data_IF_162431775092
#
_entry.id   IF_162431775092
#
_cell.length_a   1.000
_cell.length_b   1.000
_cell.length_c   1.000
_cell.angle_alpha   90.00
_cell.angle_beta   90.00
_cell.angle_gamma   90.00
#
_symmetry.space_group_name_H-M   'P 1'
#
loop_
_entity.id
_entity.type
_entity.pdbx_description
1 polymer ?
#
# COMPACT_ATOMS: atom_id res chain seq x y z
N UNK A 1 9.15 6.99 -1.94
CA UNK A 1 7.79 6.64 -1.67
C UNK A 1 7.36 6.51 -2.79
N UNK A 2 6.18 5.73 -3.77
CA UNK A 2 4.93 5.28 -4.53
C UNK A 2 3.77 5.47 -4.14
N UNK A 3 2.97 6.86 -4.67
CA UNK A 3 1.76 6.53 -4.23
C UNK A 3 0.85 5.81 -5.64
N UNK A 4 -0.40 4.70 -4.69
CA UNK A 4 -1.24 4.29 -6.08
C UNK A 4 -2.70 4.66 -5.61
N UNK A 5 -2.81 5.44 -6.56
CA UNK A 5 -4.21 5.75 -6.28
C UNK A 5 -5.35 4.72 -7.34
N UNK A 6 -6.46 4.07 -6.76
CA UNK A 6 -7.31 3.58 -7.05
C UNK A 6 -9.08 3.28 -6.43
N UNK A 7 -10.07 3.15 -7.24
CA UNK A 7 -11.48 3.17 -6.78
C UNK A 7 -11.85 1.98 -5.47
N UNK A 8 -10.43 1.11 -5.02
CA UNK A 8 -10.91 0.44 -3.92
C UNK A 8 -9.66 -0.32 -3.80
N UNK A 9 -9.01 0.54 -2.32
CA UNK A 9 -8.06 0.15 -2.00
C UNK A 9 -7.81 -0.68 -1.10
N UNK A 10 -9.01 -1.59 -0.55
CA UNK A 10 -8.86 -3.08 -0.11
C UNK A 10 -8.91 -3.81 -0.78
N UNK A 11 -10.07 -4.07 -1.91
CA UNK A 11 -9.70 -5.18 -2.59
C UNK A 11 -8.80 -4.98 -3.77
N UNK A 12 -7.93 -3.83 -4.25
CA UNK A 12 -6.69 -3.86 -4.66
C UNK A 12 -5.23 -4.16 -3.84
N UNK A 13 -5.64 -4.26 -2.38
CA UNK A 13 -4.72 -4.75 -1.45
C UNK A 13 -4.99 -6.13 -1.64
N UNK A 14 -6.07 -6.72 -1.47
CA UNK A 14 -6.16 -8.09 -1.34
C UNK A 14 -5.84 -9.16 -2.58
N UNK A 15 -6.45 -8.28 -3.06
CA UNK A 15 -6.57 -9.60 -5.26
C UNK A 15 -5.72 -9.00 -5.58
N UNK A 16 -4.45 -7.93 -5.74
CA UNK A 16 -3.25 -7.70 -6.65
C UNK A 16 -2.08 -7.43 -5.35
N UNK A 17 -2.05 -6.27 -4.53
CA UNK A 17 -1.04 -6.60 -3.79
C UNK A 17 -0.55 -7.32 -2.98
N UNK A 18 -1.21 -8.12 -2.01
CA UNK A 18 -1.11 -8.95 -1.36
C UNK A 18 -0.48 -10.58 -2.56
N UNK A 19 -1.16 -10.84 -3.67
CA UNK A 19 -1.25 -11.74 -4.67
C UNK A 19 0.28 -11.45 -5.32
N UNK A 20 1.19 -10.28 -5.43
CA UNK A 20 2.42 -9.88 -5.51
C UNK A 20 3.83 -9.76 -5.15
N UNK A 21 3.13 -9.47 -4.13
CA UNK A 21 4.19 -8.81 -2.76
C UNK A 21 4.38 -9.68 -1.92
N UNK A 22 5.58 -10.04 -1.68
CA UNK A 22 5.93 -10.73 -0.45
C UNK A 22 6.12 -10.46 0.73
N UNK A 23 4.33 -10.23 1.39
CA UNK A 23 4.29 -9.44 2.98
C UNK A 23 5.26 -9.73 3.72
N UNK A 24 5.86 -11.19 3.42
CA UNK A 24 7.63 -11.23 4.48
C UNK A 24 8.44 -10.44 4.76
N UNK A 25 8.67 -9.52 3.46
CA UNK A 25 9.37 -8.27 3.24
C UNK A 25 8.95 -7.13 3.74
N UNK A 26 7.48 -7.23 4.06
CA UNK A 26 7.44 -6.28 4.78
C UNK A 26 7.65 -5.36 6.22
N UNK A 27 8.56 -4.35 6.67
CA UNK A 27 8.62 -4.06 8.05
C UNK A 27 7.58 -3.50 8.29
N UNK A 28 6.76 -2.88 7.89
CA UNK A 28 5.24 -2.77 8.52
C UNK A 28 4.40 -2.35 7.48
N UNK A 29 3.21 -3.27 7.72
CA UNK A 29 1.94 -2.65 7.22
C UNK A 29 1.37 -1.49 8.06
N UNK A 30 0.64 -0.43 8.09
CA UNK A 30 0.17 0.59 8.39
C UNK A 30 -1.42 1.05 7.63
N UNK A 31 -2.41 0.82 8.33
CA UNK A 31 -4.19 0.97 7.47
C UNK A 31 -4.29 2.16 8.07
N UNK A 32 -4.80 3.05 7.77
CA UNK A 32 -5.27 4.14 7.95
C UNK A 32 -6.98 4.32 7.23
N UNK A 33 -7.73 4.85 7.72
CA UNK A 33 -8.97 5.46 7.14
C UNK A 33 -9.30 6.92 7.79
N UNK A 34 -9.91 7.73 6.43
CA UNK A 34 -10.07 9.18 6.78
C UNK A 34 -8.53 10.05 7.32
N UNK A 35 -7.28 9.11 6.76
CA UNK A 35 -5.92 9.71 6.69
C UNK A 35 -5.40 9.46 8.46
N UNK A 36 -6.26 8.94 9.17
CA UNK A 36 -5.69 8.32 10.44
C UNK A 36 -5.48 6.90 11.00
N UNK A 37 -4.85 6.73 11.32
CA UNK A 37 -4.05 5.60 11.48
C UNK A 37 -5.03 4.42 12.08
N UNK A 38 -5.61 3.46 12.23
CA UNK A 38 -6.25 2.45 12.88
C UNK A 38 -5.34 1.56 12.88
N UNK A 39 -4.47 1.06 11.94
CA UNK A 39 -3.62 -0.17 12.57
C UNK A 39 -1.95 -0.17 11.90
N UNK A 40 -1.00 -0.34 12.69
CA UNK A 40 -1.18 -0.91 13.76
C UNK A 40 -1.43 -0.17 15.00
N UNK A 41 -1.59 -0.12 16.17
CA UNK A 41 -2.43 -0.09 17.45
C UNK A 41 -0.99 0.95 17.78
N UNK A 42 0.41 0.58 16.97
CA UNK A 42 1.69 1.71 17.99
C UNK A 42 1.71 3.16 17.40
N UNK A 43 1.05 2.82 16.09
CA UNK A 43 0.73 4.61 15.35
C UNK A 43 -0.97 4.76 15.50
N UNK A 44 -1.36 4.26 16.09
CA UNK A 44 -3.02 4.38 16.26
C UNK A 44 -3.36 5.77 16.52
N UNK A 45 -4.32 6.50 16.00
CA UNK A 45 -4.82 7.87 16.02
C UNK A 45 -3.88 8.95 15.41
N UNK A 46 -2.42 8.59 14.67
CA UNK A 46 -1.65 9.34 14.04
C UNK A 46 -2.05 9.87 12.97
N UNK A 47 -2.05 10.78 12.44
CA UNK A 47 -2.24 10.89 10.71
C UNK A 47 -0.76 9.86 9.79
N UNK A 48 -1.46 9.41 8.90
CA UNK A 48 -0.89 8.77 8.24
C UNK A 48 0.13 9.59 7.04
N UNK A 49 0.23 10.63 6.67
CA UNK A 49 1.48 11.07 6.70
C UNK A 49 2.82 11.55 7.37
N UNK A 50 2.29 11.64 8.87
CA UNK A 50 3.44 11.45 9.82
C UNK A 50 4.03 10.46 10.09
N UNK A 51 3.38 9.34 10.09
CA UNK A 51 3.56 7.83 10.43
C UNK A 51 4.51 7.44 8.96
N UNK A 52 3.95 7.84 7.58
CA UNK A 52 4.85 7.58 6.72
C UNK A 52 6.39 8.11 6.48
N UNK A 53 5.98 9.95 7.15
CA UNK A 53 7.77 10.65 7.05
C UNK A 53 8.67 9.87 8.09
N UNK A 54 7.98 9.14 9.25
CA UNK A 54 8.72 8.06 10.46
C UNK A 54 9.45 7.33 9.64
N UNK A 55 8.34 5.69 8.85
CA UNK A 55 8.81 4.86 8.56
C UNK A 55 9.29 4.88 7.10
N UNK A 56 8.94 5.52 5.91
CA UNK A 56 9.27 5.43 5.12
C UNK A 56 10.87 5.76 4.66
N UNK A 57 11.18 4.76 4.35
CA UNK A 57 12.28 3.86 3.11
C UNK A 57 11.67 3.64 2.07
N UNK A 58 12.02 2.41 2.20
CA UNK A 58 10.98 2.26 0.30
C UNK A 58 9.27 2.13 1.04
N UNK A 59 8.35 2.03 0.48
CA UNK A 59 7.30 2.17 0.96
C UNK A 59 6.27 2.55 -0.38
N UNK A 60 5.15 1.95 -0.38
CA UNK A 60 3.96 2.07 -1.38
C UNK A 60 3.02 2.32 -0.27
N UNK A 61 2.22 3.61 -0.91
CA UNK A 61 0.76 3.98 -0.55
C UNK A 61 -0.04 3.64 -1.47
N UNK A 62 -1.44 2.58 -1.05
CA UNK A 62 -2.52 2.57 -1.90
C UNK A 62 -3.71 3.13 -0.99
N UNK A 63 -4.25 4.24 -1.95
CA UNK A 63 -5.20 5.01 -1.30
C UNK A 63 -6.76 5.38 -2.58
N UNK A 64 -8.12 5.14 -1.67
CA UNK A 64 -8.88 5.23 -2.18
C UNK A 64 -9.54 6.25 -2.12
N UNK A 65 -9.09 7.06 -1.11
CA UNK A 65 -9.48 8.68 -0.55
C UNK A 65 -10.10 8.29 0.76
N UNK A 66 -10.79 6.68 1.09
CA UNK A 66 -11.37 6.59 2.36
C UNK A 66 -10.48 5.58 2.88
N UNK A 67 -9.94 4.78 2.77
CA UNK A 67 -8.89 3.57 3.40
C UNK A 67 -7.55 3.88 2.49
N UNK A 68 -6.64 3.60 3.65
CA UNK A 68 -5.34 3.86 2.94
C UNK A 68 -4.10 2.45 3.79
N UNK A 69 -3.39 2.25 2.25
CA UNK A 69 -2.37 0.99 3.18
C UNK A 69 -1.26 1.32 2.66
N UNK A 70 -0.29 2.01 3.85
CA UNK A 70 1.13 1.94 3.85
C UNK A 70 1.58 0.71 3.96
N UNK A 71 2.45 0.03 2.54
CA UNK A 71 3.62 -0.93 2.58
C UNK A 71 4.88 -0.60 2.64
N UNK A 72 5.65 -0.64 3.62
CA UNK A 72 7.24 -0.58 4.17
C UNK A 72 7.93 -1.72 4.50
N UNK A 73 8.84 -1.71 3.33
CA UNK A 73 9.44 -2.60 3.19
C UNK A 73 10.94 -2.40 3.74
N UNK A 74 11.28 -3.59 3.59
CA UNK A 74 12.70 -3.75 4.79
C UNK A 74 13.70 -3.29 3.58
N UNK A 75 13.85 -4.23 2.12
CA UNK A 75 14.34 -3.47 0.84
C UNK A 75 13.59 -3.84 -0.20
N UNK A 76 14.08 -3.35 -1.51
CA UNK A 76 13.19 -3.76 -2.24
C UNK A 76 14.38 -4.24 -3.60
N UNK A 77 14.28 -5.26 -4.65
CA UNK A 77 15.37 -5.87 -5.39
C UNK A 77 14.91 -5.05 -6.92
N UNK A 78 13.66 -4.56 -6.92
CA UNK A 78 13.33 -3.70 -7.89
C UNK A 78 13.38 -2.62 -7.80
N UNK A 79 12.76 -1.73 -8.37
CA UNK A 79 13.05 0.06 -8.05
C UNK A 79 11.36 -0.17 -7.70
N UNK A 80 10.97 0.71 -6.63
CA UNK A 80 9.47 1.13 -6.31
C UNK A 80 8.95 1.24 -7.48
N UNK A 81 9.13 1.97 -8.58
CA UNK A 81 8.40 2.55 -9.32
C UNK A 81 7.79 1.28 -10.92
N UNK A 82 8.61 0.69 -10.33
CA UNK A 82 8.32 -0.53 -11.68
C UNK A 82 7.99 -1.56 -11.10
N UNK A 83 7.56 -1.88 -9.65
CA UNK A 83 7.08 -2.37 -8.63
C UNK A 83 5.27 -2.04 -8.61
N UNK A 84 5.17 -1.03 -8.89
CA UNK A 84 4.07 0.03 -8.59
C UNK A 84 3.63 0.34 -9.90
N UNK A 85 4.01 0.47 -11.59
CA UNK A 85 3.06 -0.11 -12.43
C UNK A 85 3.07 -1.48 -12.98
N UNK A 86 3.40 -2.19 -12.34
CA UNK A 86 3.42 -3.92 -12.66
C UNK A 86 1.70 -4.37 -11.52
N UNK A 87 1.98 -4.06 -10.69
CA UNK A 87 0.84 -3.18 -8.94
C UNK A 87 -0.78 -2.88 -10.13
N UNK A 88 -0.30 -1.73 -10.96
CA UNK A 88 -1.45 -0.95 -11.62
C UNK A 88 -2.14 -1.74 -12.73
N UNK A 89 -1.35 -1.98 -13.61
CA UNK A 89 -1.18 -2.70 -14.63
C UNK A 89 -2.34 -4.30 -14.25
N UNK A 90 -1.56 -4.88 -13.59
CA UNK A 90 -2.94 -6.05 -12.93
C UNK A 90 -4.03 -5.71 -12.20
N UNK A 91 -4.00 -4.36 -11.10
CA UNK A 91 -5.05 -3.91 -11.24
C UNK A 91 -6.11 -3.66 -12.20
N UNK A 92 -5.99 -3.13 -13.47
CA UNK A 92 -6.48 -2.81 -14.46
C UNK A 92 -7.00 -4.14 -14.97
N UNK A 93 -6.71 -5.30 -14.84
CA UNK A 93 -7.02 -6.54 -15.19
C UNK A 93 -7.99 -7.38 -14.18
N UNK A 94 -7.72 -7.42 -13.03
CA UNK A 94 -8.57 -7.64 -12.43
C UNK A 94 -9.85 -7.11 -12.49
N UNK A 95 -9.84 -5.47 -12.22
CA UNK A 95 -10.79 -4.68 -12.56
C UNK A 95 -12.16 -4.72 -13.11
N UNK A 96 -11.24 -4.83 -14.61
CA UNK A 96 -12.15 -5.76 -15.71
C UNK A 96 -12.84 -7.03 -15.64
N UNK A 97 -12.77 -7.60 -14.60
CA UNK A 97 -13.38 -8.95 -14.47
C UNK A 97 -13.10 -10.21 -15.01
N UNK A 98 -11.69 -9.68 -15.72
CA UNK A 98 -10.67 -10.84 -16.39
C UNK A 98 -9.35 -11.70 -15.72
N UNK A 99 -9.63 -11.94 -14.41
CA UNK A 99 -9.08 -12.48 -13.89
C UNK A 99 -10.13 -13.72 -12.62
#
# INVERSE_FOLDING_TARGET
MEEIRVENAREFFEKVFAELVCLCNLKALVIAEGGVVKLPATYGGRPIGDVAAELCGPCILVDDGAVQYLAVFYKTEKPLGQVAALLRELWKTVSRGRL
#
